data_IF_650989706162
#
_entry.id   IF_650989706162
#
_cell.length_a   1.000
_cell.length_b   1.000
_cell.length_c   1.000
_cell.angle_alpha   90.00
_cell.angle_beta   90.00
_cell.angle_gamma   90.00
#
_symmetry.space_group_name_H-M   'P 1'
#
loop_
_entity.id
_entity.type
_entity.pdbx_description
1 polymer ?
#
# COMPACT_ATOMS: atom_id res chain seq x y z
N UNK A 1 2.14 27.83 -7.25
CA UNK A 1 1.33 26.54 -8.05
C UNK A 1 0.50 25.82 -6.31
N UNK A 2 -0.54 25.40 -6.14
CA UNK A 2 -0.67 25.01 -5.48
C UNK A 2 -1.12 23.60 -5.99
N UNK A 3 -0.13 22.38 -5.37
CA UNK A 3 -0.59 21.31 -5.83
C UNK A 3 -1.77 20.63 -5.96
N UNK A 4 -1.80 19.22 -6.68
CA UNK A 4 -3.29 18.70 -6.81
C UNK A 4 -3.69 17.64 -5.57
N UNK A 5 -4.63 17.74 -5.37
CA UNK A 5 -4.99 16.38 -4.08
C UNK A 5 -4.22 15.37 -4.47
N UNK A 6 -3.81 14.87 -6.16
CA UNK A 6 -3.62 13.71 -6.35
C UNK A 6 -2.19 13.65 -6.25
N UNK A 7 -1.79 14.52 -6.68
CA UNK A 7 -0.28 14.69 -6.33
C UNK A 7 0.79 14.70 -5.03
N UNK A 8 -0.30 15.31 -3.87
CA UNK A 8 0.09 15.44 -2.40
C UNK A 8 -0.17 13.56 -2.01
N UNK A 9 -1.34 12.69 -2.46
CA UNK A 9 -1.63 11.81 -2.30
C UNK A 9 -0.31 10.73 -2.99
N UNK A 10 0.27 10.93 -4.09
CA UNK A 10 1.28 10.41 -4.75
C UNK A 10 2.45 10.51 -4.04
N UNK A 11 2.85 11.58 -3.89
CA UNK A 11 3.77 11.98 -2.96
C UNK A 11 3.91 11.29 -1.35
N UNK A 12 2.85 11.11 -0.52
CA UNK A 12 2.77 10.72 0.48
C UNK A 12 3.00 9.05 0.03
N UNK A 13 2.43 8.45 -0.21
CA UNK A 13 2.85 7.49 -0.87
C UNK A 13 4.15 6.49 -1.16
N UNK A 14 4.96 7.55 -1.56
CA UNK A 14 6.27 7.36 -2.08
C UNK A 14 7.26 7.54 -0.71
N UNK A 15 6.31 8.70 0.35
CA UNK A 15 7.43 8.45 1.35
C UNK A 15 7.11 7.17 2.60
N UNK A 16 5.80 6.82 2.17
CA UNK A 16 5.68 5.38 3.07
C UNK A 16 6.62 4.23 2.17
N UNK A 17 6.43 4.43 1.58
CA UNK A 17 6.99 3.42 0.50
C UNK A 17 8.72 3.65 0.38
N UNK A 18 9.37 4.57 0.29
CA UNK A 18 10.61 5.63 0.92
C UNK A 18 11.37 4.78 1.87
N UNK A 19 10.00 4.99 2.86
CA UNK A 19 10.08 4.76 4.41
C UNK A 19 10.67 3.54 4.76
N UNK A 20 9.71 2.31 4.21
CA UNK A 20 9.89 1.40 4.02
C UNK A 20 11.11 0.34 3.55
N UNK A 21 11.90 1.28 2.15
CA UNK A 21 12.73 0.71 1.72
C UNK A 21 13.87 0.89 2.24
N UNK A 22 13.82 2.09 3.36
CA UNK A 22 15.12 2.26 4.37
C UNK A 22 15.41 1.22 5.25
N UNK A 23 14.25 0.57 5.60
CA UNK A 23 13.92 -0.67 6.37
C UNK A 23 14.40 -2.01 6.08
N UNK A 24 15.26 -1.77 4.54
CA UNK A 24 15.03 -2.93 3.51
C UNK A 24 13.98 -3.99 3.39
N UNK A 25 12.64 -3.21 3.57
CA UNK A 25 11.33 -3.83 3.20
C UNK A 25 11.12 -2.96 2.07
N UNK A 26 11.06 -4.18 0.78
CA UNK A 26 10.72 -3.69 -0.67
C UNK A 26 9.00 -4.16 -0.81
N UNK A 27 8.43 -3.05 -0.94
CA UNK A 27 7.37 -3.48 -1.34
C UNK A 27 6.91 -3.72 -3.12
N UNK A 28 6.25 -4.50 -3.44
CA UNK A 28 5.57 -4.94 -4.85
C UNK A 28 5.10 -3.64 -5.41
N UNK A 29 4.96 -3.96 -6.76
CA UNK A 29 4.71 -2.92 -7.83
C UNK A 29 3.02 -3.49 -7.32
N UNK A 30 2.77 -3.99 -6.86
CA UNK A 30 0.91 -4.14 -6.52
C UNK A 30 0.68 -3.54 -5.63
N UNK A 31 1.29 -4.09 -4.19
CA UNK A 31 1.22 -3.04 -3.25
C UNK A 31 1.16 -1.86 -2.87
N UNK A 32 2.05 -1.24 -3.89
CA UNK A 32 1.61 0.20 -4.08
C UNK A 32 0.70 0.80 -5.10
N UNK A 33 0.68 0.39 -5.60
CA UNK A 33 -0.92 0.52 -6.44
C UNK A 33 -1.67 -0.13 -5.70
N UNK A 34 -2.36 -0.60 -4.69
CA UNK A 34 -3.52 -0.70 -3.51
C UNK A 34 -3.06 0.06 -2.60
N UNK A 35 -1.73 1.12 -2.55
CA UNK A 35 -1.74 2.06 -1.46
C UNK A 35 -2.12 3.02 -1.85
N UNK A 36 -2.30 2.85 -2.99
CA UNK A 36 -2.51 4.49 -4.06
C UNK A 36 -4.23 4.65 -4.19
N UNK A 37 -4.50 3.24 -4.58
CA UNK A 37 -5.95 3.29 -4.28
C UNK A 37 -6.93 3.53 -3.03
N UNK A 38 -6.11 3.14 -1.75
CA UNK A 38 -7.19 3.18 -0.46
C UNK A 38 -6.39 4.89 -0.37
N UNK A 39 -5.26 5.37 -0.60
CA UNK A 39 -5.14 6.83 -0.08
C UNK A 39 -5.64 7.81 -0.86
N UNK A 40 -6.15 7.32 -1.93
CA UNK A 40 -7.17 8.38 -2.76
C UNK A 40 -8.81 7.99 -2.36
N UNK A 41 -8.75 6.71 -1.84
CA UNK A 41 -9.92 6.94 -0.63
C UNK A 41 -11.14 5.77 -2.27
N UNK A 42 -10.46 5.47 -3.08
CA UNK A 42 -11.47 4.45 -4.25
C UNK A 42 -11.28 2.96 -3.85
N UNK A 43 -10.73 2.63 -2.31
CA UNK A 43 -10.55 1.32 -1.98
C UNK A 43 -11.09 1.39 -0.30
N UNK A 44 -11.28 1.22 0.46
CA UNK A 44 -11.36 1.15 1.78
C UNK A 44 -10.08 0.47 2.24
N UNK A 45 -9.28 0.87 3.56
CA UNK A 45 -7.93 0.21 4.13
C UNK A 45 -8.36 -0.81 4.85
N UNK A 46 -9.56 -1.07 5.20
CA UNK A 46 -9.96 -2.10 6.03
C UNK A 46 -10.03 -3.77 4.82
N UNK A 47 -10.71 -3.18 3.55
CA UNK A 47 -10.92 -4.42 2.53
C UNK A 47 -9.11 -4.68 1.85
N UNK A 48 -8.47 -3.42 2.01
CA UNK A 48 -6.82 -4.08 1.53
C UNK A 48 -6.30 -4.76 2.64
N UNK A 49 -6.42 -4.58 3.64
CA UNK A 49 -5.89 -5.28 5.15
C UNK A 49 -6.69 -6.56 5.23
N UNK A 50 -7.90 -6.70 5.01
CA UNK A 50 -8.33 -8.33 4.66
C UNK A 50 -8.32 -9.48 3.69
N UNK A 51 -7.80 -8.16 2.74
CA UNK A 51 -7.33 -9.22 1.54
C UNK A 51 -5.88 -9.44 1.22
N UNK A 52 -4.92 -8.59 2.64
CA UNK A 52 -3.46 -9.12 2.92
C UNK A 52 -3.43 -10.44 3.77
N UNK A 53 -4.33 -9.93 5.07
CA UNK A 53 -4.44 -11.33 5.71
C UNK A 53 -4.89 -13.04 4.81
N UNK A 54 -6.16 -12.55 4.08
CA UNK A 54 -6.18 -13.96 3.81
C UNK A 54 -4.90 -14.28 2.29
N UNK A 55 -4.54 -13.88 2.31
CA UNK A 55 -3.58 -13.69 0.90
C UNK A 55 -2.51 -14.81 2.29
N UNK A 56 -1.89 -14.50 3.28
CA UNK A 56 -0.91 -14.89 4.08
C UNK A 56 -1.06 -16.17 4.91
N UNK A 57 -2.52 -16.10 5.03
CA UNK A 57 -3.68 -17.45 5.51
C UNK A 57 -3.09 -18.62 4.33
N UNK A 58 -3.43 -18.57 3.16
CA UNK A 58 -3.03 -19.63 1.88
C UNK A 58 -1.52 -19.99 2.00
N UNK A 59 -1.08 -19.15 2.50
CA UNK A 59 0.81 -19.44 2.41
C UNK A 59 1.02 -20.01 3.20
N UNK A 60 0.62 -20.18 4.85
CA UNK A 60 0.85 -20.86 6.17
C UNK A 60 0.95 -22.15 5.26
N UNK A 61 1.74 -23.16 5.88
CA UNK A 61 1.86 -24.69 5.07
C UNK A 61 1.00 -25.22 6.19
N UNK A 62 -0.41 -25.80 6.43
CA UNK A 62 -1.23 -26.44 7.89
C UNK A 62 0.02 -27.45 7.66
N UNK A 63 0.60 -26.46 9.56
CA UNK A 63 1.09 -27.67 10.17
C UNK A 63 1.34 -28.46 10.39
#
# INVERSE_FOLDING_TARGET
MKRSKNQTVAFKVAQAVGSMAIENVQLSRDARAKMLRVARGSEPASVAIDALVEQYRQVEPAG
#
